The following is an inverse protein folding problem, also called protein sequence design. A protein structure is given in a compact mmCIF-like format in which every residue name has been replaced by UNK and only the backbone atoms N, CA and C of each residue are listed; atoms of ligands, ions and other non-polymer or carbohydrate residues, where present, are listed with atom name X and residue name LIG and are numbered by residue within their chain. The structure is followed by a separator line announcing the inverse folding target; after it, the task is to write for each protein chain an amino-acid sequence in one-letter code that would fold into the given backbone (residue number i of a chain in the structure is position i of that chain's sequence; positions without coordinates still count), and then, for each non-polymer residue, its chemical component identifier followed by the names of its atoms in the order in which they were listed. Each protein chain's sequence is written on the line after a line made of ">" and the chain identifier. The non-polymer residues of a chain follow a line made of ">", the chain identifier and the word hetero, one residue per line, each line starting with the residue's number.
data_IF_048904763302
#
_entry.id   IF_048904763302
#
_cell.length_a   1.000
_cell.length_b   1.000
_cell.length_c   1.000
_cell.angle_alpha   90.00
_cell.angle_beta   90.00
_cell.angle_gamma   90.00
#
_symmetry.space_group_name_H-M   'P 1'
#
loop_
_entity.id
_entity.type
_entity.pdbx_description
1 polymer ?
#
# COMPACT_ATOMS: atom_id res chain seq x y z
N UNK A 1 -18.56 14.92 25.78
CA UNK A 1 -18.01 13.90 25.47
C UNK A 1 -17.32 14.29 24.44
N UNK A 2 -16.20 14.26 24.13
CA UNK A 2 -15.65 14.07 22.49
C UNK A 2 -16.22 12.48 21.89
N UNK A 3 -16.75 12.68 21.26
CA UNK A 3 -17.29 11.98 19.78
C UNK A 3 -16.11 11.28 18.92
N UNK A 4 -15.75 9.71 19.25
CA UNK A 4 -14.39 9.49 17.98
C UNK A 4 -15.35 9.81 16.83
N UNK A 5 -14.70 10.22 15.79
CA UNK A 5 -14.73 10.37 14.11
C UNK A 5 -15.05 9.12 13.90
N UNK A 6 -15.84 9.14 12.64
CA UNK A 6 -15.51 8.14 11.70
C UNK A 6 -14.02 7.88 10.90
N UNK A 7 -13.15 7.12 11.37
CA UNK A 7 -11.84 6.27 10.72
C UNK A 7 -11.50 5.38 10.02
N UNK A 8 -11.04 5.95 8.75
CA UNK A 8 -10.35 4.44 8.12
C UNK A 8 -8.87 3.59 9.06
N UNK A 9 -9.19 2.92 9.59
CA UNK A 9 -8.70 1.98 10.36
C UNK A 9 -7.91 0.92 9.47
N UNK A 10 -8.08 0.70 7.91
CA UNK A 10 -7.78 -0.92 7.65
C UNK A 10 -7.78 -0.36 6.01
N UNK A 11 -7.22 -1.40 5.16
CA UNK A 11 -7.14 -1.55 3.80
C UNK A 11 -6.45 -3.04 3.21
N UNK A 12 -7.20 -3.74 2.61
CA UNK A 12 -7.05 -5.08 2.05
C UNK A 12 -6.91 -5.36 1.01
N UNK A 13 -5.66 -6.11 0.82
CA UNK A 13 -5.40 -6.72 -0.55
C UNK A 13 -5.71 -8.13 -0.42
N UNK A 14 -5.45 -8.44 -1.74
CA UNK A 14 -5.79 -10.18 -2.02
C UNK A 14 -4.93 -10.98 -2.30
N UNK A 15 -4.91 -12.13 -1.93
CA UNK A 15 -3.72 -13.48 -2.49
C UNK A 15 -3.82 -14.15 -1.84
N UNK A 16 -3.84 -15.11 -3.22
CA UNK A 16 -3.82 -16.89 -3.20
C UNK A 16 -3.09 -17.06 -1.72
N UNK A 17 -1.75 -16.24 -1.12
CA UNK A 17 -1.21 -17.25 -0.51
C UNK A 17 -0.63 -15.98 0.62
N UNK A 18 -1.27 -15.75 1.36
CA UNK A 18 -1.10 -14.68 2.24
C UNK A 18 0.19 -14.39 3.31
N UNK A 19 0.76 -15.81 3.43
CA UNK A 19 2.02 -15.71 4.24
C UNK A 19 3.35 -15.25 3.36
N UNK A 20 2.77 -15.76 2.07
CA UNK A 20 3.81 -15.16 1.22
C UNK A 20 3.94 -13.78 0.37
N UNK A 21 2.54 -13.69 0.57
CA UNK A 21 2.79 -12.00 0.42
C UNK A 21 2.94 -11.39 1.77
N UNK A 22 2.61 -11.54 3.00
CA UNK A 22 3.45 -10.88 4.17
C UNK A 22 4.53 -10.89 4.34
N UNK A 23 5.27 -11.43 3.51
CA UNK A 23 6.79 -12.53 3.45
C UNK A 23 7.26 -11.05 2.57
N UNK A 24 6.64 -11.26 1.44
CA UNK A 24 6.88 -10.17 0.47
C UNK A 24 6.96 -8.47 0.55
N UNK A 25 5.90 -8.32 1.66
CA UNK A 25 5.96 -6.96 1.79
C UNK A 25 6.73 -6.27 2.94
N UNK A 26 7.33 -7.57 4.04
CA UNK A 26 8.15 -7.40 5.26
C UNK A 26 10.01 -6.85 4.34
N UNK A 27 9.98 -7.88 3.21
CA UNK A 27 11.22 -7.71 2.52
C UNK A 27 11.28 -6.40 1.77
N UNK A 28 9.98 -6.52 1.24
CA UNK A 28 10.16 -5.14 0.37
C UNK A 28 9.92 -3.49 0.93
N UNK A 29 9.36 -3.30 2.11
CA UNK A 29 9.12 -1.95 2.62
C UNK A 29 9.36 -2.12 4.50
N UNK A 30 10.42 -3.50 4.85
CA UNK A 30 10.83 -3.57 6.19
C UNK A 30 9.47 -3.60 7.09
N UNK A 31 8.09 -3.45 6.77
CA UNK A 31 6.90 -4.05 7.62
C UNK A 31 7.59 -5.21 8.22
N UNK A 32 6.56 -4.96 9.85
CA UNK A 32 6.49 -6.19 10.49
C UNK A 32 5.35 -6.83 10.33
N UNK A 33 5.38 -8.05 9.90
CA UNK A 33 3.85 -9.24 9.57
C UNK A 33 3.56 -9.79 10.87
N UNK A 34 2.52 -9.55 11.06
CA UNK A 34 1.70 -9.88 12.62
C UNK A 34 0.51 -11.09 12.06
N UNK A 35 1.18 -12.49 11.72
CA UNK A 35 0.41 -13.36 11.14
C UNK A 35 -0.55 -13.68 12.19
N UNK A 36 -1.89 -14.03 11.84
CA UNK A 36 -3.41 -14.47 12.43
C UNK A 36 -2.79 -15.82 12.43
N UNK A 37 -3.78 -16.55 13.11
CA UNK A 37 -4.44 -18.09 13.25
C UNK A 37 -5.14 -18.01 12.32
N UNK A 38 -5.21 -19.38 11.84
CA UNK A 38 -5.84 -20.17 10.51
C UNK A 38 -5.86 -19.79 9.13
N UNK A 39 -4.55 -19.12 9.05
CA UNK A 39 -3.57 -18.53 7.80
C UNK A 39 -4.71 -17.93 6.83
N UNK A 40 -5.70 -17.00 7.15
CA UNK A 40 -6.14 -16.79 6.08
C UNK A 40 -6.79 -15.05 6.23
N UNK A 41 -5.76 -15.12 6.60
CA UNK A 41 -4.96 -13.23 6.99
C UNK A 41 -4.07 -12.95 7.61
N UNK A 42 -3.00 -11.97 7.32
CA UNK A 42 -1.50 -11.15 7.52
C UNK A 42 -1.70 -10.16 7.80
N UNK A 43 -1.71 -9.36 9.15
CA UNK A 43 -2.02 -8.11 9.25
C UNK A 43 -0.60 -7.39 8.81
N UNK A 44 -0.20 -6.70 8.19
CA UNK A 44 0.85 -5.62 7.77
C UNK A 44 1.15 -4.63 8.95
N UNK A 45 1.84 -4.43 9.23
CA UNK A 45 2.59 -2.89 10.34
C UNK A 45 3.60 -2.47 9.59
N UNK A 46 2.89 -1.31 8.65
CA UNK A 46 3.37 -0.39 7.98
C UNK A 46 3.87 0.88 9.01
N UNK A 47 5.07 0.92 8.77
CA UNK A 47 6.14 2.22 9.23
C UNK A 47 6.03 2.66 10.98
N UNK A 48 5.89 3.81 10.85
CA UNK A 48 5.58 4.32 12.38
C UNK A 48 4.57 5.55 12.11
N UNK A 49 4.11 6.10 13.40
CA UNK A 49 3.22 6.95 13.31
C UNK A 49 3.27 8.14 12.19
N UNK A 50 2.43 8.30 11.73
CA UNK A 50 1.82 9.78 10.84
C UNK A 50 2.57 10.67 12.07
N UNK A 51 2.90 11.60 11.73
CA UNK A 51 3.82 12.75 12.60
C UNK A 51 2.89 13.86 12.00
N UNK A 52 2.36 14.47 12.52
CA UNK A 52 2.05 16.04 12.33
C UNK A 52 3.32 16.97 12.10
N UNK A 53 2.97 18.25 11.48
CA UNK A 53 4.60 18.96 11.16
C UNK A 53 5.11 19.87 12.42
N UNK A 54 4.99 19.62 13.46
CA UNK A 54 5.76 19.74 14.45
C UNK A 54 6.73 18.29 15.09
N UNK A 55 6.63 17.74 14.65
CA UNK A 55 6.98 16.00 15.36
C UNK A 55 6.19 15.16 15.93
N UNK A 56 5.07 16.09 16.53
CA UNK A 56 4.48 15.38 17.66
C UNK A 56 3.66 14.12 16.90
N UNK A 57 3.07 12.83 17.26
CA UNK A 57 2.51 11.79 16.91
C UNK A 57 0.88 12.14 16.03
N UNK A 58 0.42 11.74 15.10
CA UNK A 58 -1.18 12.61 14.61
C UNK A 58 -2.52 11.75 15.39
N UNK A 59 -3.16 12.42 15.61
CA UNK A 59 -4.20 11.60 16.45
C UNK A 59 -4.83 10.58 15.08
N UNK A 60 -4.58 10.73 14.20
CA UNK A 60 -5.19 9.54 13.33
C UNK A 60 -4.46 7.83 13.27
N UNK A 61 -3.35 7.68 13.75
CA UNK A 61 -2.49 6.74 14.17
C UNK A 61 -2.49 6.03 13.42
N UNK A 62 -2.26 4.72 13.14
CA UNK A 62 -1.59 3.73 12.46
C UNK A 62 -2.97 2.95 11.24
N UNK A 63 -2.40 3.47 9.93
CA UNK A 63 -3.33 2.90 8.85
C UNK A 63 -2.82 1.27 8.43
N UNK A 64 -3.44 0.58 8.89
CA UNK A 64 -2.69 -0.91 8.81
C UNK A 64 -3.29 -1.78 7.94
N UNK A 65 -2.23 -2.24 7.05
CA UNK A 65 -2.64 -3.05 5.67
C UNK A 65 -2.96 -4.60 6.08
N UNK A 66 -3.63 -5.13 5.80
CA UNK A 66 -4.34 -6.51 5.58
C UNK A 66 -4.23 -7.37 4.49
N UNK A 67 -3.72 -8.74 4.60
CA UNK A 67 -3.86 -9.23 3.11
C UNK A 67 -4.63 -10.73 3.33
N UNK A 68 -5.49 -10.70 2.92
CA UNK A 68 -6.85 -11.65 2.88
C UNK A 68 -6.36 -12.83 1.86
N UNK A 69 -7.00 -14.11 1.72
CA UNK A 69 -7.16 -14.82 0.78
C UNK A 69 -8.20 -14.68 -0.06
N UNK A 70 -7.72 -15.02 -1.43
CA UNK A 70 -8.82 -14.17 -2.26
C UNK A 70 -9.96 -15.20 -2.55
N UNK A 71 -10.09 -16.42 -2.22
CA UNK A 71 -11.11 -16.96 -1.98
C UNK A 71 -11.64 -17.06 -0.70
N UNK A 72 -11.43 -16.52 0.48
CA UNK A 72 -12.04 -16.47 1.62
C UNK A 72 -12.34 -15.00 2.44
N UNK A 73 -13.02 -14.38 1.63
CA UNK A 73 -13.20 -12.82 1.61
C UNK A 73 -14.31 -12.44 3.25
N UNK A 74 -13.50 -13.03 4.13
CA UNK A 74 -14.21 -12.80 5.56
C UNK A 74 -13.82 -11.36 6.14
N UNK A 75 -14.32 -11.05 6.93
CA UNK A 75 -15.65 -10.82 7.53
C UNK A 75 -17.11 -10.90 6.03
N UNK A 76 -17.56 -12.34 5.96
CA UNK A 76 -18.38 -11.74 4.81
C UNK A 76 -19.85 -12.71 5.62
N UNK A 77 -21.15 -11.73 5.35
CA UNK A 77 -22.19 -12.48 5.82
C UNK A 77 -23.11 -13.54 5.04
N UNK A 78 -22.69 -13.79 3.86
CA UNK A 78 -23.07 -15.00 3.18
C UNK A 78 -21.64 -16.01 3.13
N UNK A 79 -21.86 -17.26 3.78
CA UNK A 79 -20.69 -18.27 3.79
C UNK A 79 -19.86 -17.96 2.62
N UNK A 80 -20.80 -18.35 1.44
CA UNK A 80 -20.32 -18.55 0.10
C UNK A 80 -19.57 -17.30 -0.49
N UNK A 81 -19.56 -16.35 0.12
CA UNK A 81 -18.56 -14.68 -0.19
C UNK A 81 -19.67 -14.31 -1.35
N UNK A 82 -19.06 -13.19 -1.20
CA UNK A 82 -18.75 -12.29 -3.03
C UNK A 82 -17.28 -12.90 -3.41
N UNK A 83 -17.11 -12.93 -4.43
CA UNK A 83 -16.14 -12.97 -5.46
C UNK A 83 -15.34 -11.56 -5.24
N UNK A 84 -14.60 -11.03 -4.73
CA UNK A 84 -13.97 -9.54 -4.72
C UNK A 84 -13.94 -9.20 -6.30
N UNK A 85 -13.33 -9.76 -7.17
CA UNK A 85 -13.28 -10.07 -8.04
C UNK A 85 -13.82 -9.62 -9.15
N UNK A 86 -15.04 -9.84 -8.85
CA UNK A 86 -16.62 -9.47 -9.15
C UNK A 86 -16.03 -7.89 -10.13
N UNK A 87 -15.87 -6.95 -8.66
CA UNK A 87 -16.26 -5.67 -8.94
C UNK A 87 -15.25 -5.12 -9.33
N UNK A 88 -13.97 -5.46 -9.57
CA UNK A 88 -12.59 -5.58 -10.27
C UNK A 88 -12.72 -5.75 -11.61
N UNK A 89 -13.14 -6.67 -11.97
CA UNK A 89 -13.60 -7.26 -13.14
C UNK A 89 -14.36 -6.19 -14.62
N UNK A 90 -13.21 -5.90 -14.94
CA UNK A 90 -13.35 -4.05 -15.83
C UNK A 90 -13.54 -2.90 -15.29
N UNK A 91 -13.33 -2.67 -13.70
CA UNK A 91 -13.00 -1.44 -13.20
C UNK A 91 -11.74 -0.81 -12.75
N UNK A 92 -11.69 -0.13 -12.29
CA UNK A 92 -10.03 0.53 -11.88
C UNK A 92 -9.97 -0.55 -10.56
N UNK A 93 -9.13 -1.36 -10.04
CA UNK A 93 -8.84 -1.28 -9.20
C UNK A 93 -8.41 -0.52 -7.79
N UNK A 94 -8.86 -0.63 -6.67
CA UNK A 94 -8.01 0.02 -5.45
C UNK A 94 -6.58 -0.47 -5.73
N UNK A 95 -5.97 0.50 -5.61
CA UNK A 95 -4.58 1.43 -5.41
C UNK A 95 -4.04 1.45 -4.41
N UNK A 96 -3.30 1.02 -3.71
CA UNK A 96 -2.27 1.17 -2.46
C UNK A 96 -1.56 2.51 -2.62
N UNK A 97 -1.64 3.62 -1.76
CA UNK A 97 -0.91 4.69 -1.98
C UNK A 97 0.36 4.84 -0.80
N UNK A 98 1.99 4.28 -1.04
CA UNK A 98 2.99 4.23 0.28
C UNK A 98 3.67 5.56 0.35
N UNK A 99 3.77 6.45 1.23
CA UNK A 99 4.95 7.46 1.74
C UNK A 99 6.09 6.64 1.83
N UNK A 100 6.98 6.81 0.95
CA UNK A 100 8.16 6.73 0.76
C UNK A 100 9.40 7.00 2.10
N UNK A 101 9.56 6.66 2.92
CA UNK A 101 10.33 7.44 3.68
C UNK A 101 11.76 7.67 3.71
N UNK A 102 12.17 8.62 4.40
CA UNK A 102 13.07 9.33 4.79
C UNK A 102 13.84 8.25 4.56
N UNK A 103 15.36 8.84 3.67
CA UNK A 103 16.47 7.77 3.71
C UNK A 103 16.07 6.80 3.03
N UNK A 104 14.71 5.88 1.91
CA UNK A 104 14.52 4.98 1.56
C UNK A 104 15.05 5.62 0.11
N UNK A 105 14.87 5.25 -1.30
CA UNK A 105 14.55 5.36 -2.52
C UNK A 105 13.71 4.43 -3.27
N UNK A 106 12.80 5.33 -4.02
CA UNK A 106 11.76 4.27 -4.82
C UNK A 106 13.09 3.58 -6.02
N UNK A 107 13.61 3.63 -6.60
CA UNK A 107 14.27 2.77 -6.88
C UNK A 107 14.94 1.20 -6.32
N UNK A 108 15.63 1.57 -5.07
CA UNK A 108 15.63 0.30 -3.88
C UNK A 108 14.55 -0.66 -3.62
N UNK A 109 12.78 0.41 -3.65
CA UNK A 109 11.65 -0.17 -3.61
C UNK A 109 11.58 -1.17 -4.19
N UNK A 110 11.58 -0.42 -5.60
CA UNK A 110 11.59 -0.84 -7.19
C UNK A 110 12.27 -2.35 -7.32
N UNK A 111 13.58 -1.79 -7.20
CA UNK A 111 14.39 -3.30 -7.44
C UNK A 111 14.21 -4.11 -6.40
N UNK A 112 13.68 -4.30 -5.41
CA UNK A 112 13.75 -5.44 -4.08
C UNK A 112 12.10 -5.91 -4.42
N UNK A 113 11.02 -4.84 -5.01
CA UNK A 113 10.09 -5.64 -5.78
C UNK A 113 10.34 -6.37 -6.83
N UNK A 114 11.35 -6.18 -7.72
CA UNK A 114 11.05 -6.60 -8.73
C UNK A 114 11.73 -7.91 -9.09
N UNK A 115 12.82 -8.16 -8.33
CA UNK A 115 13.93 -9.14 -7.62
C UNK A 115 12.97 -10.18 -7.02
N UNK A 116 11.41 -9.72 -6.32
CA UNK A 116 10.72 -10.64 -6.02
C UNK A 116 9.37 -10.85 -6.36
N UNK A 117 9.24 -10.64 -8.03
CA UNK A 117 8.24 -10.77 -8.93
C UNK A 117 7.31 -9.91 -9.31
N UNK A 118 7.38 -8.82 -8.47
CA UNK A 118 6.52 -7.67 -9.17
C UNK A 118 6.60 -7.33 -10.40
N UNK A 119 5.98 -6.37 -11.10
CA UNK A 119 5.87 -5.74 -12.25
C UNK A 119 6.05 -4.04 -12.22
N UNK A 120 7.08 -3.50 -12.41
CA UNK A 120 6.76 -1.80 -12.04
C UNK A 120 5.77 -1.91 -13.65
N UNK A 121 4.95 -0.84 -13.20
CA UNK A 121 4.07 -0.22 -14.04
C UNK A 121 4.10 0.90 -14.53
N UNK A 122 5.01 2.09 -14.12
CA UNK A 122 5.83 3.33 -14.63
C UNK A 122 6.52 3.70 -13.42
N UNK A 123 7.40 4.56 -13.83
CA UNK A 123 8.48 5.38 -12.94
C UNK A 123 7.99 6.89 -13.74
N UNK A 124 8.67 7.89 -12.54
CA UNK A 124 9.17 9.21 -12.97
C UNK A 124 7.92 9.68 -13.60
N UNK A 125 7.14 9.70 -12.82
CA UNK A 125 5.76 10.75 -13.37
C UNK A 125 6.07 11.69 -11.85
N UNK A 126 5.51 12.86 -12.17
CA UNK A 126 5.11 13.60 -11.08
C UNK A 126 3.88 14.51 -11.39
N UNK A 127 2.97 14.29 -9.96
CA UNK A 127 1.57 14.72 -9.86
C UNK A 127 1.26 15.95 -9.70
N UNK A 128 0.91 17.07 -10.30
CA UNK A 128 1.06 18.40 -9.53
C UNK A 128 -0.38 18.55 -8.57
N UNK A 129 -1.16 18.05 -8.90
CA UNK A 129 -2.65 18.19 -7.77
C UNK A 129 -2.07 17.40 -6.53
N UNK A 130 -1.46 16.62 -6.19
CA UNK A 130 -0.71 16.02 -4.77
C UNK A 130 0.46 16.51 -4.96
N UNK A 131 1.45 17.66 -5.75
CA UNK A 131 2.29 17.76 -5.80
C UNK A 131 3.51 16.70 -5.02
N UNK A 132 3.50 15.87 -5.87
CA UNK A 132 4.43 14.17 -5.48
C UNK A 132 5.29 13.79 -6.86
N UNK A 133 6.23 12.91 -6.52
CA UNK A 133 7.04 12.51 -7.20
C UNK A 133 6.24 10.65 -7.41
N UNK A 134 6.10 10.10 -8.07
CA UNK A 134 5.36 8.47 -8.32
C UNK A 134 5.60 7.82 -8.89
N UNK A 135 5.86 6.52 -8.47
CA UNK A 135 6.02 5.45 -9.04
C UNK A 135 5.66 3.88 -8.85
N UNK A 136 5.12 2.72 -9.71
CA UNK A 136 4.02 2.38 -9.61
C UNK A 136 4.61 0.72 -9.95
N UNK A 137 4.21 -0.40 -9.38
CA UNK A 137 4.35 -1.62 -9.41
C UNK A 137 3.55 -2.61 -8.93
N UNK A 138 2.89 -3.69 -9.59
CA UNK A 138 1.93 -4.54 -9.50
C UNK A 138 2.95 -5.81 -8.44
N UNK A 139 2.10 -6.11 -7.83
CA UNK A 139 2.87 -7.06 -6.71
C UNK A 139 2.12 -8.57 -8.00
N UNK A 140 2.93 -9.67 -7.11
CA UNK A 140 2.64 -10.74 -7.97
C UNK A 140 1.33 -11.41 -7.55
N UNK A 141 0.71 -11.10 -7.11
CA UNK A 141 -1.01 -11.41 -6.44
C UNK A 141 -2.32 -10.46 -7.31
N UNK A 142 -1.51 -9.15 -8.23
CA UNK A 142 -2.33 -8.30 -9.14
C UNK A 142 -2.82 -6.87 -8.51
N UNK A 143 -1.79 -6.44 -7.24
CA UNK A 143 -2.25 -5.50 -6.19
C UNK A 143 -0.96 -4.45 -6.81
N UNK A 144 -1.88 -3.14 -7.14
CA UNK A 144 -1.44 -1.80 -7.49
C UNK A 144 -0.67 -1.23 -6.30
N UNK A 145 0.78 -0.82 -6.19
CA UNK A 145 1.21 -0.43 -5.21
C UNK A 145 1.85 1.06 -5.95
N UNK A 146 1.28 1.95 -5.21
CA UNK A 146 2.13 3.62 -6.27
C UNK A 146 2.74 3.99 -4.46
N UNK A 147 4.26 3.93 -5.24
CA UNK A 147 5.07 4.91 -4.47
C UNK A 147 5.04 6.25 -4.84
N UNK A 148 5.11 7.33 -3.72
CA UNK A 148 4.46 8.51 -3.26
C UNK A 148 5.89 9.13 -2.74
N UNK A 149 6.56 10.34 -2.97
CA UNK A 149 7.50 10.69 -2.63
C UNK A 149 7.18 12.43 -2.83
N UNK A 150 6.66 13.30 -1.72
CA UNK A 150 6.18 14.54 -1.71
C UNK A 150 7.77 14.93 -2.47
N UNK A 151 6.80 16.47 -3.28
CA UNK A 151 7.56 17.11 -4.04
C UNK A 151 7.67 18.53 -3.15
N UNK A 152 7.50 19.14 -1.90
CA UNK A 152 8.25 20.06 -1.03
C UNK A 152 7.38 21.62 -1.98
N UNK A 153 7.90 22.39 -1.22
CA UNK A 153 7.30 23.67 -1.58
C UNK A 153 7.56 24.21 -2.89
N UNK A 154 9.14 23.94 -3.11
CA UNK A 154 9.33 24.18 -4.83
C UNK A 154 10.33 22.40 -5.22
N UNK A 155 9.07 21.96 -5.66
CA UNK A 155 9.79 20.66 -6.34
C UNK A 155 10.37 20.89 -7.56
N UNK A 156 11.72 20.19 -7.75
CA UNK A 156 12.41 20.58 -8.34
C UNK A 156 12.61 19.20 -9.63
N UNK A 157 11.11 19.10 -10.83
CA UNK A 157 11.09 17.84 -11.54
C UNK A 157 11.77 17.83 -12.61
N UNK A 158 12.73 16.30 -12.87
CA UNK A 158 14.09 16.08 -13.17
C UNK A 158 13.00 16.31 -14.88
N UNK A 159 13.87 16.76 -15.78
CA UNK A 159 13.49 16.61 -16.95
C UNK A 159 12.86 15.32 -17.77
N UNK A 160 13.18 14.23 -17.33
CA UNK A 160 12.71 12.92 -18.07
C UNK A 160 11.70 12.49 -17.08
N UNK A 161 10.67 13.25 -16.18
CA UNK A 161 9.58 12.94 -15.61
C UNK A 161 8.09 13.39 -16.30
N UNK A 162 7.62 12.59 -16.31
CA UNK A 162 6.71 12.72 -17.21
C UNK A 162 5.43 13.67 -15.92
N UNK A 163 4.49 14.77 -16.66
CA UNK A 163 3.59 15.89 -15.89
C UNK A 163 2.81 15.84 -15.87
N UNK A 164 1.19 15.52 -14.77
CA UNK A 164 0.29 15.55 -15.19
C UNK A 164 -0.36 17.25 -14.02
#
# INVERSE_FOLDING_TARGET
>A
MTTTPNTLIFVDLASDDPAKAGKFYSEVFGWRDDDRPLGVFHRMVPGGNFLNSDGSESEIGNLHLGIFRADNARPHPDPQGVEPRTLADGGRKARVWILVGDGQSHEDILKRATDRGATVLWTDHYWKEFNGFNHAFRDPWGNEIILWVKGGADPQIPPNYTRE
#
